data_IF_845130610553
#
_entry.id   IF_845130610553
#
_cell.length_a   1.000
_cell.length_b   1.000
_cell.length_c   1.000
_cell.angle_alpha   90.00
_cell.angle_beta   90.00
_cell.angle_gamma   90.00
#
_symmetry.space_group_name_H-M   'P 1'
#
loop_
_entity.id
_entity.type
_entity.pdbx_description
1 polymer ?
#
# COMPACT_ATOMS: atom_id res chain seq x y z
N UNK A 1 -26.47 18.80 17.43
CA UNK A 1 -25.14 18.67 17.65
C UNK A 1 -24.96 17.15 16.91
N UNK A 2 -25.50 16.15 17.13
CA UNK A 2 -25.84 14.74 16.48
C UNK A 2 -26.00 14.58 15.49
N UNK A 3 -27.26 15.40 15.01
CA UNK A 3 -27.44 15.52 13.64
C UNK A 3 -26.34 16.10 12.52
N UNK A 4 -25.50 17.17 13.06
CA UNK A 4 -24.18 17.17 12.25
C UNK A 4 -23.43 15.68 12.49
N UNK A 5 -22.92 15.44 13.70
CA UNK A 5 -22.19 14.37 13.31
C UNK A 5 -22.44 13.19 12.78
N UNK A 6 -24.13 12.99 12.70
CA UNK A 6 -24.84 12.07 11.81
C UNK A 6 -24.45 12.02 10.48
N UNK A 7 -24.48 13.16 10.00
CA UNK A 7 -24.24 13.61 8.19
C UNK A 7 -23.27 13.73 8.27
N UNK A 8 -22.24 14.18 9.08
CA UNK A 8 -20.09 13.87 9.04
C UNK A 8 -19.95 12.29 8.32
N UNK A 9 -20.92 11.11 8.93
CA UNK A 9 -20.38 10.08 9.27
C UNK A 9 -20.91 9.46 7.50
N UNK A 10 -22.24 9.70 7.28
CA UNK A 10 -23.09 9.70 6.20
C UNK A 10 -22.24 10.25 5.37
N UNK A 11 -21.62 11.54 5.11
CA UNK A 11 -20.82 12.02 3.80
C UNK A 11 -19.46 11.63 4.01
N UNK A 12 -19.00 10.71 5.16
CA UNK A 12 -17.84 10.08 5.17
C UNK A 12 -17.97 8.43 4.21
N UNK A 13 -18.97 8.04 4.57
CA UNK A 13 -19.00 6.84 4.19
C UNK A 13 -19.49 6.96 2.91
N UNK A 14 -20.31 8.03 2.21
CA UNK A 14 -20.90 7.65 0.68
C UNK A 14 -19.34 8.36 -0.32
N UNK A 15 -18.33 8.83 0.45
CA UNK A 15 -17.38 9.27 -0.63
C UNK A 15 -16.42 8.22 -0.29
N UNK A 16 -16.24 7.42 0.76
CA UNK A 16 -15.61 6.35 0.69
C UNK A 16 -16.04 5.03 -0.38
N UNK A 17 -17.44 4.72 -0.26
CA UNK A 17 -18.05 4.03 -1.32
C UNK A 17 -18.00 4.30 -2.71
N UNK A 18 -17.38 5.88 -3.24
CA UNK A 18 -17.36 6.43 -4.36
C UNK A 18 -16.23 6.36 -4.62
N UNK A 19 -14.73 6.55 -3.89
CA UNK A 19 -13.31 6.48 -4.10
C UNK A 19 -13.37 4.51 -4.30
N UNK A 20 -13.69 3.77 -3.46
CA UNK A 20 -13.88 2.50 -3.48
C UNK A 20 -14.23 1.91 -5.03
N UNK A 21 -15.79 2.23 -5.39
CA UNK A 21 -16.04 2.56 -7.06
C UNK A 21 -15.15 2.99 -7.84
N UNK A 22 -14.58 4.43 -7.73
CA UNK A 22 -13.95 4.49 -8.76
C UNK A 22 -12.63 4.33 -8.88
N UNK A 23 -11.64 3.42 -7.98
CA UNK A 23 -10.85 2.71 -7.91
C UNK A 23 -11.06 1.40 -8.40
N UNK A 24 -12.05 0.98 -8.56
CA UNK A 24 -12.53 -0.06 -9.29
C UNK A 24 -12.45 0.05 -11.01
N UNK A 25 -12.99 1.03 -11.33
CA UNK A 25 -13.13 1.55 -12.74
C UNK A 25 -12.09 2.28 -13.40
N UNK A 26 -11.06 3.02 -12.55
CA UNK A 26 -10.45 3.45 -13.47
C UNK A 26 -8.67 2.74 -13.40
N UNK A 27 -8.62 1.71 -13.23
CA UNK A 27 -6.97 1.15 -13.23
C UNK A 27 -6.33 1.86 -12.44
N UNK A 28 -6.13 2.60 -11.32
CA UNK A 28 -5.62 3.69 -10.86
C UNK A 28 -5.81 2.89 -9.38
N UNK A 29 -4.62 2.21 -8.72
CA UNK A 29 -4.87 1.83 -6.94
C UNK A 29 -5.42 2.27 -6.65
N UNK A 30 -6.59 2.02 -6.13
CA UNK A 30 -7.01 2.95 -4.60
C UNK A 30 -5.92 3.70 -3.92
N UNK A 31 -5.41 4.71 -3.65
CA UNK A 31 -4.33 5.50 -3.10
C UNK A 31 -4.46 4.78 -1.64
N UNK A 32 -3.81 3.83 -1.25
CA UNK A 32 -3.26 3.45 0.20
C UNK A 32 -3.10 4.66 0.76
N UNK A 33 -2.91 5.69 0.95
CA UNK A 33 -2.45 7.12 1.26
C UNK A 33 -4.18 7.75 1.78
N UNK A 34 -4.88 7.55 0.61
CA UNK A 34 -6.32 7.94 0.28
C UNK A 34 -7.05 7.61 2.18
N UNK A 35 -6.99 6.49 1.83
CA UNK A 35 -7.15 5.25 2.83
C UNK A 35 -6.61 5.64 4.53
N UNK A 36 -5.29 5.69 4.40
CA UNK A 36 -4.71 6.49 6.14
C UNK A 36 -4.78 7.76 5.77
N UNK A 37 -5.62 8.48 5.11
CA UNK A 37 -5.86 10.27 5.45
C UNK A 37 -7.14 9.69 5.96
N UNK A 38 -8.43 9.28 5.48
CA UNK A 38 -9.61 9.48 6.21
C UNK A 38 -9.31 8.35 7.22
N UNK A 39 -8.68 7.18 7.47
CA UNK A 39 -8.72 6.71 9.11
C UNK A 39 -8.08 7.90 9.93
N UNK A 40 -7.13 8.38 9.62
CA UNK A 40 -6.52 9.94 10.04
C UNK A 40 -7.24 10.74 10.40
N UNK A 41 -8.33 11.09 9.55
CA UNK A 41 -9.41 12.07 10.11
C UNK A 41 -10.11 11.64 10.81
N UNK A 42 -10.76 10.78 11.20
CA UNK A 42 -11.70 9.72 11.47
C UNK A 42 -10.67 9.85 13.39
N UNK A 43 -9.96 8.96 13.06
CA UNK A 43 -8.87 8.67 14.51
C UNK A 43 -8.95 10.35 15.40
N UNK A 44 -8.65 11.41 14.68
CA UNK A 44 -8.61 12.39 15.21
C UNK A 44 -10.13 13.33 15.50
N UNK A 45 -10.84 12.93 14.93
CA UNK A 45 -12.19 13.55 15.62
C UNK A 45 -12.82 12.69 16.69
N UNK A 46 -12.84 11.34 16.37
CA UNK A 46 -12.98 10.56 17.80
C UNK A 46 -11.83 11.19 18.72
N UNK A 47 -10.84 11.10 18.83
CA UNK A 47 -9.90 12.05 19.83
C UNK A 47 -10.77 13.14 20.51
N UNK A 48 -11.21 13.98 19.49
CA UNK A 48 -11.62 15.20 19.83
C UNK A 48 -12.79 15.35 20.83
N UNK A 49 -13.76 14.20 20.20
CA UNK A 49 -15.22 13.92 20.55
C UNK A 49 -14.62 13.55 22.06
N UNK A 50 -13.41 12.68 22.36
CA UNK A 50 -13.63 11.99 23.73
C UNK A 50 -12.85 13.46 24.50
N UNK A 51 -11.78 13.72 24.29
CA UNK A 51 -11.31 15.32 24.77
C UNK A 51 -12.35 16.00 25.60
N UNK A 52 -13.10 16.13 24.75
CA UNK A 52 -14.80 16.87 24.74
C UNK A 52 -15.63 16.87 25.80
N UNK A 53 -15.65 15.11 25.84
CA UNK A 53 -16.98 14.68 26.92
C UNK A 53 -15.58 14.61 27.77
N UNK A 54 -14.81 14.08 28.27
CA UNK A 54 -13.89 14.55 29.37
C UNK A 54 -13.79 15.91 30.00
N UNK A 55 -13.80 17.10 29.30
CA UNK A 55 -14.35 18.03 29.37
C UNK A 55 -15.06 18.67 29.94
N UNK A 56 -16.17 18.23 29.99
CA UNK A 56 -17.80 17.84 30.12
C UNK A 56 -18.09 17.12 31.36
N UNK A 57 -17.76 16.09 31.78
CA UNK A 57 -17.38 15.23 33.07
C UNK A 57 -17.03 16.48 34.13
N UNK A 58 -15.60 16.29 34.02
CA UNK A 58 -15.20 17.13 34.57
C UNK A 58 -15.12 18.87 34.97
N UNK A 59 -16.29 19.20 34.17
CA UNK A 59 -16.68 20.43 34.41
C UNK A 59 -18.34 20.27 35.42
N UNK A 60 -18.55 19.27 35.12
CA UNK A 60 -19.60 19.11 36.36
C UNK A 60 -19.03 18.95 37.59
N UNK A 61 -18.22 17.91 37.91
CA UNK A 61 -17.43 17.99 39.36
C UNK A 61 -16.71 19.16 39.96
N UNK A 62 -16.21 19.92 39.36
CA UNK A 62 -16.10 21.15 39.37
C UNK A 62 -17.08 22.23 40.02
N UNK A 63 -18.38 22.06 39.33
CA UNK A 63 -19.57 23.11 39.40
C UNK A 63 -20.28 22.23 40.90
N UNK A 64 -19.66 20.74 41.33
CA UNK A 64 -20.84 20.28 42.31
C UNK A 64 -19.15 20.97 43.77
N UNK A 65 -17.97 21.10 43.52
CA UNK A 65 -17.41 21.96 44.52
C UNK A 65 -17.23 23.26 44.90
N UNK A 66 -17.69 24.20 43.97
CA UNK A 66 -17.79 25.46 43.80
C UNK A 66 -19.51 26.28 44.19
N UNK A 67 -20.32 26.01 44.50
CA UNK A 67 -21.49 26.49 44.20
C UNK A 67 -21.76 27.49 45.82
N UNK A 68 -21.47 28.05 45.95
CA UNK A 68 -21.65 29.54 46.73
C UNK A 68 -23.72 29.39 46.70
N UNK A 69 -24.26 29.11 47.61
CA UNK A 69 -25.52 29.36 47.94
C UNK A 69 -26.07 30.48 47.25
N UNK A 70 -27.40 30.45 46.50
CA UNK A 70 -28.07 31.81 46.26
C UNK A 70 -29.02 31.15 45.08
N UNK A 71 -28.99 30.25 44.61
CA UNK A 71 -30.14 30.70 43.34
C UNK A 71 -31.05 29.26 43.42
N UNK A 72 -32.77 29.22 43.62
CA UNK A 72 -33.36 28.16 43.30
C UNK A 72 -33.69 27.36 42.28
N UNK A 73 -32.22 26.65 41.97
CA UNK A 73 -32.43 25.87 40.23
C UNK A 73 -33.41 24.48 40.52
N UNK A 74 -34.41 25.05 39.51
CA UNK A 74 -35.65 23.95 40.00
C UNK A 74 -34.72 21.99 39.60
N UNK A 75 -35.48 21.38 40.88
CA UNK A 75 -34.83 20.06 40.91
C UNK A 75 -34.90 19.20 39.14
N UNK A 76 -35.88 19.98 38.50
CA UNK A 76 -36.36 19.54 37.25
C UNK A 76 -35.28 19.80 36.18
N UNK A 77 -34.62 20.91 36.23
CA UNK A 77 -33.62 20.73 35.28
C UNK A 77 -32.80 20.23 35.62
N UNK A 78 -32.08 20.41 36.93
CA UNK A 78 -30.71 19.11 37.05
C UNK A 78 -31.55 17.53 36.81
N UNK A 79 -32.52 17.18 36.43
CA UNK A 79 -32.80 15.62 36.64
C UNK A 79 -33.03 16.35 34.81
N UNK A 80 -33.16 16.67 34.31
CA UNK A 80 -33.34 16.70 33.30
C UNK A 80 -32.16 16.79 32.17
N UNK A 81 -30.78 17.79 32.63
CA UNK A 81 -29.57 17.64 32.67
C UNK A 81 -29.16 16.69 32.58
N UNK A 82 -29.34 15.98 33.70
CA UNK A 82 -28.75 14.32 33.90
C UNK A 82 -29.34 13.51 33.01
N UNK A 83 -30.54 13.57 32.50
CA UNK A 83 -30.76 12.60 32.03
C UNK A 83 -30.48 13.04 30.56
N UNK A 84 -30.36 14.17 29.91
CA UNK A 84 -29.35 14.89 28.68
C UNK A 84 -27.94 14.00 28.68
N UNK A 85 -27.45 13.66 29.80
CA UNK A 85 -26.61 13.35 29.99
C UNK A 85 -25.54 11.96 29.35
N UNK A 86 -26.64 11.13 30.01
CA UNK A 86 -27.07 9.74 29.89
C UNK A 86 -27.22 9.71 28.73
N UNK A 87 -27.91 9.88 27.88
CA UNK A 87 -28.41 10.02 26.74
C UNK A 87 -27.19 10.35 25.74
N UNK A 88 -26.63 11.38 26.08
CA UNK A 88 -25.59 11.98 25.11
C UNK A 88 -24.21 10.71 25.41
N UNK A 89 -24.18 9.95 26.78
CA UNK A 89 -22.91 9.14 27.21
C UNK A 89 -23.20 7.81 25.94
N UNK A 90 -24.74 7.24 26.13
CA UNK A 90 -24.95 6.22 25.38
C UNK A 90 -24.64 6.57 23.69
N UNK A 91 -25.11 7.47 23.14
CA UNK A 91 -24.73 7.89 21.96
C UNK A 91 -22.99 7.73 21.66
N UNK A 92 -22.56 8.55 22.17
CA UNK A 92 -21.35 8.69 22.18
C UNK A 92 -20.40 6.79 21.94
N UNK A 93 -21.06 6.06 23.34
CA UNK A 93 -20.41 4.77 23.03
C UNK A 93 -20.52 4.03 21.88
N UNK A 94 -21.91 4.06 21.08
CA UNK A 94 -22.32 3.37 19.85
C UNK A 94 -21.37 4.01 18.85
N UNK A 95 -20.91 5.52 18.93
CA UNK A 95 -20.48 6.17 17.81
C UNK A 95 -19.18 5.44 18.09
N UNK A 96 -18.38 4.99 19.32
CA UNK A 96 -16.75 4.99 19.19
C UNK A 96 -17.00 3.29 19.05
N UNK A 97 -18.19 2.59 19.23
CA UNK A 97 -17.94 1.06 18.33
C UNK A 97 -18.36 1.28 16.81
N UNK A 98 -18.84 1.90 16.41
CA UNK A 98 -19.01 2.00 14.61
C UNK A 98 -17.64 2.59 14.35
N UNK A 99 -17.14 3.45 14.80
CA UNK A 99 -15.40 3.70 14.52
C UNK A 99 -14.75 2.96 14.72
N UNK A 100 -14.54 1.91 15.83
CA UNK A 100 -13.70 1.15 16.48
C UNK A 100 -13.69 -0.11 15.10
N UNK A 101 -15.01 -0.54 14.57
CA UNK A 101 -15.89 -1.63 13.53
C UNK A 101 -15.32 -1.03 12.38
N UNK A 102 -15.30 0.36 11.97
CA UNK A 102 -14.65 0.87 10.31
C UNK A 102 -13.30 0.94 10.21
N UNK A 103 -12.27 1.61 11.71
CA UNK A 103 -10.94 1.09 12.02
C UNK A 103 -10.30 -0.22 11.39
N UNK A 104 -11.28 -1.47 12.13
CA UNK A 104 -10.94 -2.99 11.74
C UNK A 104 -10.94 -2.97 10.37
N UNK A 105 -12.03 -2.74 9.52
CA UNK A 105 -12.34 -2.78 8.03
C UNK A 105 -11.56 -2.49 7.52
N UNK A 106 -10.82 -0.52 7.91
CA UNK A 106 -9.92 -0.56 7.24
C UNK A 106 -8.64 -0.85 7.01
N UNK A 107 -8.27 -1.52 8.28
CA UNK A 107 -6.80 -2.37 8.56
C UNK A 107 -6.99 -3.75 7.65
N UNK A 108 -8.22 -4.13 7.57
CA UNK A 108 -7.78 -5.77 6.88
C UNK A 108 -8.24 -5.22 5.59
N UNK A 109 -8.60 -3.85 4.97
CA UNK A 109 -8.46 -3.87 3.63
C UNK A 109 -7.03 -3.21 3.22
N UNK A 110 -6.90 -2.38 4.12
CA UNK A 110 -5.14 -2.15 3.62
C UNK A 110 -4.47 -3.34 3.74
N UNK A 111 -4.26 -4.65 4.24
CA UNK A 111 -3.39 -5.32 4.64
C UNK A 111 -3.82 -6.36 3.26
N UNK A 112 -5.02 -6.39 2.85
CA UNK A 112 -5.65 -7.38 1.58
C UNK A 112 -4.90 -6.37 -0.06
N UNK A 113 -5.15 -5.17 0.47
CA UNK A 113 -5.06 -4.29 -0.64
C UNK A 113 -2.81 -4.26 -0.56
N UNK A 114 -2.28 -4.55 0.43
CA UNK A 114 -0.93 -4.59 0.53
C UNK A 114 -0.51 -5.65 0.23
N UNK A 115 -1.18 -7.08 0.24
CA UNK A 115 -0.38 -8.30 0.23
C UNK A 115 -0.55 -8.33 -1.63
N UNK A 116 -2.03 -7.61 -2.54
CA UNK A 116 -2.24 -7.90 -3.60
C UNK A 116 -1.32 -6.59 -4.43
N UNK A 117 -0.68 -5.98 -3.93
CA UNK A 117 0.26 -5.28 -4.58
C UNK A 117 1.35 -6.08 -4.89
N UNK A 118 1.76 -6.49 -3.45
CA UNK A 118 2.93 -7.26 -3.36
C UNK A 118 3.26 -8.70 -3.95
N UNK A 119 1.99 -9.54 -4.50
CA UNK A 119 2.10 -10.37 -5.31
C UNK A 119 2.01 -9.65 -6.59
N UNK A 120 1.56 -8.56 -7.14
CA UNK A 120 1.42 -8.37 -8.64
C UNK A 120 3.12 -8.07 -8.92
N UNK A 121 3.93 -6.76 -7.71
CA UNK A 121 5.39 -6.64 -7.78
C UNK A 121 5.89 -7.56 -7.68
N UNK A 122 5.48 -9.28 -7.14
CA UNK A 122 6.24 -10.10 -7.36
C UNK A 122 6.23 -10.97 -8.65
N UNK A 123 5.18 -10.81 -8.98
CA UNK A 123 5.12 -11.58 -10.81
C UNK A 123 5.78 -10.33 -11.57
N UNK A 124 5.74 -9.27 -11.56
CA UNK A 124 6.59 -8.33 -12.40
C UNK A 124 8.17 -8.37 -12.37
N UNK A 125 8.84 -8.78 -11.33
CA UNK A 125 10.15 -9.27 -10.78
C UNK A 125 10.46 -10.74 -11.36
N UNK A 126 9.65 -11.51 -10.80
CA UNK A 126 9.62 -12.75 -12.19
C UNK A 126 9.94 -12.35 -13.47
N UNK A 127 8.65 -12.26 -14.26
CA UNK A 127 8.49 -11.60 -15.56
C UNK A 127 9.55 -11.10 -15.72
N UNK A 128 10.43 -10.11 -15.13
CA UNK A 128 11.67 -8.94 -15.63
C UNK A 128 12.65 -10.29 -15.89
N UNK A 129 12.97 -10.83 -14.77
CA UNK A 129 14.20 -11.87 -14.12
C UNK A 129 13.86 -12.82 -15.40
N UNK A 130 12.80 -13.23 -16.68
CA UNK A 130 12.71 -14.27 -17.12
C UNK A 130 13.36 -13.10 -18.52
N UNK A 131 12.77 -12.13 -18.87
CA UNK A 131 13.35 -11.30 -19.39
C UNK A 131 14.81 -11.11 -19.25
N UNK A 132 15.18 -10.81 -18.50
CA UNK A 132 16.78 -10.92 -18.04
C UNK A 132 17.42 -11.93 -18.78
N UNK A 133 16.77 -13.39 -18.03
CA UNK A 133 17.61 -14.95 -18.42
C UNK A 133 17.23 -15.18 -19.91
N UNK A 134 16.38 -14.27 -20.46
CA UNK A 134 16.52 -14.85 -22.10
C UNK A 134 17.63 -13.85 -22.65
N UNK A 135 18.17 -12.50 -22.36
CA UNK A 135 18.78 -11.53 -23.09
C UNK A 135 20.20 -12.11 -22.71
N UNK A 136 20.26 -12.68 -21.49
CA UNK A 136 21.51 -13.42 -21.16
C UNK A 136 21.50 -14.59 -21.77
N UNK A 137 20.92 -15.55 -22.01
CA UNK A 137 21.00 -16.45 -22.83
C UNK A 137 21.19 -16.11 -24.29
N UNK A 138 20.86 -15.28 -25.25
CA UNK A 138 21.38 -14.47 -26.99
C UNK A 138 22.55 -14.34 -26.45
N UNK A 139 23.11 -13.39 -25.65
CA UNK A 139 24.22 -12.53 -25.25
C UNK A 139 25.88 -13.98 -25.26
N UNK A 140 24.97 -15.01 -24.87
CA UNK A 140 25.95 -16.12 -24.45
C UNK A 140 26.45 -16.60 -25.45
N UNK A 141 25.09 -16.52 -26.32
CA UNK A 141 25.28 -17.14 -27.85
C UNK A 141 26.15 -16.17 -28.71
N UNK A 142 26.06 -14.91 -28.59
CA UNK A 142 26.50 -14.06 -29.60
C UNK A 142 28.17 -13.53 -29.39
N UNK A 143 28.38 -13.99 -27.83
CA UNK A 143 29.77 -13.62 -27.70
C UNK A 143 30.53 -14.39 -28.09
N UNK A 144 30.88 -15.70 -28.14
CA UNK A 144 31.88 -16.62 -28.91
C UNK A 144 32.08 -16.51 -30.20
N UNK A 145 30.44 -16.41 -30.67
CA UNK A 145 30.69 -16.19 -32.26
C UNK A 145 30.78 -14.80 -32.76
N UNK A 146 31.07 -13.70 -32.02
CA UNK A 146 31.77 -12.21 -32.49
C UNK A 146 32.90 -12.07 -32.44
N UNK A 147 33.65 -12.89 -31.02
CA UNK A 147 35.02 -13.13 -30.86
C UNK A 147 35.17 -14.17 -32.42
N UNK A 148 35.27 -15.23 -32.15
CA UNK A 148 35.12 -16.11 -33.28
C UNK A 148 35.31 -14.95 -34.70
N UNK A 149 34.14 -14.63 -35.15
CA UNK A 149 34.40 -13.71 -36.54
C UNK A 149 35.07 -12.50 -36.70
N UNK A 150 35.33 -11.52 -35.55
CA UNK A 150 36.46 -10.67 -35.12
C UNK A 150 37.66 -11.46 -35.10
N UNK A 151 38.17 -12.50 -34.90
CA UNK A 151 39.47 -12.84 -34.54
C UNK A 151 39.84 -13.65 -36.14
N UNK A 152 38.59 -13.96 -36.68
CA UNK A 152 38.99 -14.48 -38.49
C UNK A 152 39.21 -13.14 -39.35
N UNK A 153 38.33 -12.16 -39.02
CA UNK A 153 37.89 -11.22 -39.73
C UNK A 153 39.52 -10.16 -39.98
N UNK A 154 40.28 -10.32 -39.05
CA UNK A 154 41.15 -9.61 -38.78
C UNK A 154 42.30 -10.46 -39.42
N UNK A 155 42.95 -9.75 -40.40
CA UNK A 155 44.43 -10.11 -41.73
C UNK A 155 45.44 -10.44 -40.63
N UNK A 156 45.61 -11.41 -39.29
CA UNK A 156 46.55 -11.65 -39.35
C UNK A 156 47.81 -12.12 -40.36
N UNK A 157 49.44 -12.21 -40.41
CA UNK A 157 50.03 -12.19 -41.22
C UNK A 157 50.43 -13.70 -41.22
N UNK A 158 50.22 -14.97 -39.82
CA UNK A 158 50.36 -16.01 -39.29
C UNK A 158 49.59 -17.20 -40.38
N UNK A 159 48.39 -16.56 -40.72
CA UNK A 159 47.19 -17.06 -41.67
C UNK A 159 47.19 -17.40 -42.81
N UNK A 160 48.45 -17.04 -43.54
CA UNK A 160 49.14 -17.29 -45.16
C UNK A 160 48.33 -16.40 -46.12
N UNK A 161 48.60 -15.75 -46.21
CA UNK A 161 47.10 -14.87 -47.80
C UNK A 161 46.63 -15.70 -48.85
N UNK A 162 45.35 -16.57 -48.54
CA UNK A 162 44.64 -17.58 -49.25
C UNK A 162 44.18 -18.69 -49.30
N UNK A 163 44.91 -19.23 -48.27
CA UNK A 163 44.42 -20.86 -48.61
C UNK A 163 44.04 -21.46 -46.83
N UNK A 164 43.37 -20.53 -45.97
CA UNK A 164 42.62 -21.21 -44.95
C UNK A 164 40.85 -21.48 -45.20
N UNK A 165 40.93 -22.91 -44.59
CA UNK A 165 39.64 -23.38 -44.65
C UNK A 165 38.45 -23.03 -43.52
N UNK A 166 37.41 -22.58 -44.19
CA UNK A 166 36.62 -22.02 -43.28
C UNK A 166 36.31 -22.60 -41.96
N UNK A 167 36.74 -24.44 -42.42
CA UNK A 167 36.45 -24.97 -40.95
C UNK A 167 36.72 -24.50 -39.97
N UNK A 168 38.19 -23.62 -39.77
CA UNK A 168 38.79 -23.29 -38.98
C UNK A 168 38.57 -22.37 -37.73
N UNK A 169 37.19 -21.68 -38.45
CA UNK A 169 36.14 -20.75 -37.35
C UNK A 169 35.37 -21.81 -36.87
N UNK A 170 34.67 -22.93 -37.39
CA UNK A 170 33.72 -23.65 -37.01
C UNK A 170 34.17 -24.55 -35.95
N UNK A 171 35.84 -24.67 -35.87
CA UNK A 171 36.76 -25.94 -34.99
C UNK A 171 36.91 -25.13 -33.64
N UNK A 172 36.77 -23.81 -34.44
CA UNK A 172 37.48 -22.83 -32.34
C UNK A 172 35.85 -22.47 -32.32
N UNK A 173 35.12 -21.83 -32.87
CA UNK A 173 33.17 -21.32 -32.38
C UNK A 173 32.45 -22.49 -32.13
N UNK A 174 32.46 -23.49 -31.96
CA UNK A 174 31.79 -24.58 -31.91
C UNK A 174 32.09 -25.24 -30.44
N UNK A 175 33.43 -25.33 -30.45
CA UNK A 175 33.92 -25.79 -28.55
C UNK A 175 33.35 -25.44 -27.80
N UNK A 176 34.14 -23.64 -27.91
CA UNK A 176 33.58 -22.53 -27.19
C UNK A 176 32.18 -22.46 -26.78
N UNK A 177 30.90 -22.59 -27.99
CA UNK A 177 29.87 -22.21 -27.68
C UNK A 177 29.07 -23.78 -26.50
N UNK A 178 29.51 -24.90 -27.30
CA UNK A 178 29.41 -26.23 -26.40
C UNK A 178 29.70 -25.61 -24.93
N UNK A 179 31.35 -25.10 -24.47
CA UNK A 179 32.18 -24.54 -23.45
C UNK A 179 30.80 -23.86 -22.96
N UNK A 180 30.61 -22.46 -23.53
CA UNK A 180 29.42 -22.12 -22.62
C UNK A 180 28.26 -22.53 -22.31
N UNK A 181 28.09 -23.24 -23.02
CA UNK A 181 26.57 -24.16 -22.86
C UNK A 181 26.71 -24.87 -21.43
N UNK A 182 27.29 -25.70 -21.85
CA UNK A 182 27.89 -26.55 -20.37
C UNK A 182 27.74 -25.65 -19.25
N UNK A 183 28.62 -24.44 -19.01
CA UNK A 183 28.53 -24.23 -17.92
C UNK A 183 27.22 -23.36 -17.46
N UNK A 184 26.97 -22.77 -18.40
CA UNK A 184 24.93 -22.40 -18.03
C UNK A 184 24.46 -23.70 -17.48
N UNK A 185 24.65 -24.49 -17.93
CA UNK A 185 23.50 -25.74 -17.70
C UNK A 185 23.96 -26.51 -16.26
N UNK A 186 25.56 -26.08 -15.86
CA UNK A 186 25.61 -26.20 -14.40
C UNK A 186 25.82 -25.24 -13.32
N UNK A 187 25.36 -24.08 -13.62
CA UNK A 187 25.11 -22.78 -12.67
C UNK A 187 23.90 -22.66 -12.81
#
# INVERSE_FOLDING_TARGET
SAFSEQQFLNVIEEKIALEVNLASLQNQKPTLANLFYFRSILDRHLSHINYMLQMSVNKNEFLHHGRRSGVQESQSLKNAAQQSVVELLGFYQDLQAQAQMLREKFSLGMTVMSNNSMIAESRRAIDQAELVTKLTFSAFVYLPFTFASGFFGMNFKEFGTGKHSIYAFFALSLPVFIASMVFYYWD
#
